data_IF_637084089780
#
_entry.id   IF_637084089780
#
_cell.length_a   1.000
_cell.length_b   1.000
_cell.length_c   1.000
_cell.angle_alpha   90.00
_cell.angle_beta   90.00
_cell.angle_gamma   90.00
#
_symmetry.space_group_name_H-M   'P 1'
#
loop_
_entity.id
_entity.type
_entity.pdbx_description
1 polymer ?
#
# COMPACT_ATOMS: atom_id res chain seq x y z
N UNK A 1 -14.95 8.27 0.40
CA UNK A 1 -13.23 8.52 -0.51
C UNK A 1 -12.56 6.98 -0.61
N UNK A 2 -11.50 7.20 -1.76
CA UNK A 2 -11.01 6.03 -2.24
C UNK A 2 -9.69 6.19 -2.69
N UNK A 3 -8.68 5.70 -2.13
CA UNK A 3 -7.26 5.33 -1.63
C UNK A 3 -6.89 4.03 -2.45
N UNK A 4 -5.64 4.22 -3.96
CA UNK A 4 -5.18 3.92 -4.27
C UNK A 4 -3.68 3.24 -4.37
N UNK A 5 -3.00 2.57 -3.32
CA UNK A 5 -1.49 2.11 -2.77
C UNK A 5 -1.11 0.71 -4.31
N UNK A 6 -0.40 1.07 -5.22
CA UNK A 6 -0.03 0.02 -6.12
C UNK A 6 1.50 0.27 -6.91
N UNK A 7 1.98 -1.12 -6.55
CA UNK A 7 3.32 -1.19 -7.74
C UNK A 7 4.19 -2.17 -6.80
N UNK A 8 5.14 -2.82 -7.55
CA UNK A 8 5.91 -3.77 -7.21
C UNK A 8 7.32 -3.45 -5.79
N UNK A 9 7.19 -2.14 -5.35
CA UNK A 9 7.59 -2.43 -4.55
C UNK A 9 7.18 -2.21 -3.05
N UNK A 10 6.56 -3.93 -2.76
CA UNK A 10 6.09 -4.04 -1.68
C UNK A 10 6.97 -3.66 -0.50
N UNK A 11 8.05 -3.13 -0.15
CA UNK A 11 8.60 -2.43 0.96
C UNK A 11 7.99 -0.74 1.16
N UNK A 12 8.16 -0.09 0.28
CA UNK A 12 7.36 1.11 0.33
C UNK A 12 6.04 0.95 0.44
N UNK A 13 5.85 0.15 -0.20
CA UNK A 13 3.82 0.51 -0.82
C UNK A 13 3.33 -0.14 1.07
N UNK A 14 3.74 -1.60 1.54
CA UNK A 14 3.51 -1.96 2.65
C UNK A 14 3.72 -1.04 3.74
N UNK A 15 4.84 -0.12 3.97
CA UNK A 15 5.26 1.03 4.47
C UNK A 15 4.36 2.30 4.57
N UNK A 16 3.87 2.59 3.58
CA UNK A 16 2.44 3.50 3.79
C UNK A 16 1.13 3.47 4.11
N UNK A 17 1.30 1.93 3.82
CA UNK A 17 -0.02 1.25 4.21
C UNK A 17 -0.14 1.23 5.53
N UNK A 18 0.72 1.17 6.62
CA UNK A 18 1.15 0.92 7.58
C UNK A 18 0.71 2.77 8.42
N UNK A 19 1.37 3.34 8.10
CA UNK A 19 1.70 4.61 8.16
C UNK A 19 -0.27 5.02 7.92
N UNK A 20 -1.18 4.90 6.88
CA UNK A 20 -2.33 5.10 6.84
C UNK A 20 -3.11 4.63 7.79
N UNK A 21 -3.02 3.44 8.14
CA UNK A 21 -3.35 2.18 9.47
C UNK A 21 -3.68 2.87 10.32
N UNK A 22 -1.97 3.68 10.97
CA UNK A 22 -1.50 4.15 12.37
C UNK A 22 -1.93 5.13 12.26
N UNK A 23 -1.97 6.06 11.36
CA UNK A 23 -2.91 7.68 11.34
C UNK A 23 -4.33 7.07 11.77
N UNK A 24 -4.73 6.28 11.50
CA UNK A 24 -6.47 6.00 11.69
C UNK A 24 -6.54 5.42 13.11
N UNK A 25 -5.75 4.48 13.43
CA UNK A 25 -5.88 3.90 14.72
C UNK A 25 -5.80 5.12 15.89
N UNK A 26 -4.74 5.85 15.48
CA UNK A 26 -4.30 7.42 16.40
C UNK A 26 -5.54 7.77 16.43
N UNK A 27 -6.47 8.62 15.32
CA UNK A 27 -7.59 9.02 15.76
C UNK A 27 -9.01 8.28 15.96
N UNK A 28 -9.27 6.66 15.25
CA UNK A 28 -9.78 6.08 15.94
C UNK A 28 -9.56 4.98 16.54
N UNK A 29 -9.79 5.08 18.17
CA UNK A 29 -8.98 4.18 19.11
C UNK A 29 -9.62 3.07 19.10
N UNK A 30 -11.12 2.81 18.67
CA UNK A 30 -10.99 1.55 19.28
C UNK A 30 -10.87 0.46 17.86
N UNK A 31 -10.47 0.96 16.33
CA UNK A 31 -9.90 0.26 15.85
C UNK A 31 -10.55 -0.85 15.28
N UNK A 32 -12.01 -0.84 15.76
CA UNK A 32 -13.15 -1.75 15.47
C UNK A 32 -13.63 -2.09 13.98
N UNK A 33 -13.28 -0.90 13.14
CA UNK A 33 -13.88 -0.22 11.99
C UNK A 33 -13.03 -0.43 10.87
N UNK A 34 -11.95 -0.87 11.12
CA UNK A 34 -10.79 -1.52 10.13
C UNK A 34 -10.68 -2.82 9.55
N UNK A 35 -10.73 -2.91 8.48
CA UNK A 35 -10.94 -4.55 7.95
C UNK A 35 -10.01 -4.45 6.71
N UNK A 36 -10.13 -5.83 6.51
CA UNK A 36 -9.12 -6.24 5.70
C UNK A 36 -9.77 -7.15 4.55
N UNK A 37 -9.83 -7.41 3.81
CA UNK A 37 -10.19 -8.19 2.45
C UNK A 37 -9.42 -8.53 1.52
N UNK A 38 -8.80 -9.39 1.10
CA UNK A 38 -8.01 -10.50 0.60
C UNK A 38 -8.93 -10.83 -0.42
N UNK A 39 -9.20 -10.12 -1.91
CA UNK A 39 -10.29 -10.50 -2.86
C UNK A 39 -9.38 -11.72 -3.76
N UNK A 40 -8.43 -12.16 -3.83
CA UNK A 40 -7.79 -13.43 -3.92
C UNK A 40 -8.89 -14.54 -3.34
N UNK A 41 -9.03 -14.42 -2.40
CA UNK A 41 -10.16 -15.24 -1.57
C UNK A 41 -11.57 -15.21 -1.19
N UNK A 42 -11.71 -13.50 -1.40
CA UNK A 42 -12.91 -12.98 -1.35
C UNK A 42 -13.85 -12.28 -2.37
N UNK A 43 -14.62 -12.04 -2.53
CA UNK A 43 -15.58 -11.85 -3.45
C UNK A 43 -16.41 -10.65 -3.39
N UNK A 44 -17.06 -9.97 -4.05
CA UNK A 44 -17.45 -8.74 -4.01
C UNK A 44 -18.47 -8.54 -2.64
N UNK A 45 -19.56 -9.66 -2.91
CA UNK A 45 -20.69 -9.58 -2.16
C UNK A 45 -19.88 -9.48 -0.51
N UNK A 46 -18.84 -10.39 0.16
CA UNK A 46 -18.30 -9.96 1.24
C UNK A 46 -17.90 -8.57 1.53
N UNK A 47 -17.21 -7.71 0.17
CA UNK A 47 -17.20 -6.66 0.15
C UNK A 47 -18.08 -5.69 0.78
N UNK A 48 -19.41 -6.17 -0.22
CA UNK A 48 -20.82 -5.16 -0.29
C UNK A 48 -21.22 -5.37 1.17
N UNK A 49 -21.09 -6.71 1.77
CA UNK A 49 -21.80 -6.66 3.34
C UNK A 49 -20.99 -6.23 4.17
N UNK A 50 -19.48 -6.08 3.57
CA UNK A 50 -18.39 -5.05 4.92
C UNK A 50 -18.95 -3.78 4.75
N UNK A 51 -19.06 -3.46 3.69
CA UNK A 51 -19.58 -1.92 3.55
C UNK A 51 -20.92 -1.77 4.29
N UNK A 52 -21.18 -2.26 3.75
CA UNK A 52 -22.91 -1.74 3.86
C UNK A 52 -23.00 -1.81 5.76
N UNK A 53 -22.50 -3.03 6.42
CA UNK A 53 -22.40 -2.90 7.83
C UNK A 53 -22.50 -2.05 8.61
N UNK A 54 -23.68 -1.66 9.32
CA UNK A 54 -23.88 -0.39 10.44
C UNK A 54 -22.72 -0.67 11.59
N UNK A 55 -21.69 0.51 11.57
CA UNK A 55 -20.91 0.58 12.45
C UNK A 55 -21.58 1.09 13.41
N UNK A 56 -21.58 0.64 14.41
CA UNK A 56 -21.99 0.89 16.00
C UNK A 56 -21.33 1.61 16.97
N UNK A 57 -20.12 2.30 15.64
CA UNK A 57 -19.86 3.73 15.83
C UNK A 57 -19.90 4.61 15.44
N UNK A 58 -19.59 5.69 16.05
CA UNK A 58 -19.52 7.12 14.36
C UNK A 58 -18.54 7.11 14.20
N UNK A 59 -17.40 6.09 13.94
CA UNK A 59 -16.15 6.36 13.34
C UNK A 59 -16.30 6.16 11.98
N UNK A 60 -15.24 6.39 10.93
CA UNK A 60 -15.39 6.21 9.18
C UNK A 60 -14.95 4.99 9.82
N UNK A 61 -15.39 4.35 8.81
CA UNK A 61 -14.62 2.54 7.99
C UNK A 61 -13.78 2.76 7.27
N UNK A 62 -12.75 2.02 7.76
CA UNK A 62 -11.69 1.82 7.07
C UNK A 62 -11.87 0.09 6.23
N UNK A 63 -11.81 0.10 5.20
CA UNK A 63 -11.83 -1.09 4.27
C UNK A 63 -10.65 -1.20 3.39
N UNK A 64 -9.60 -2.10 3.83
CA UNK A 64 -8.60 -2.67 2.95
C UNK A 64 -8.42 -3.93 2.42
N UNK A 65 -8.64 -3.56 0.77
CA UNK A 65 -8.81 -3.98 -0.48
C UNK A 65 -7.78 -5.12 -0.90
N UNK A 66 -7.22 -5.84 -0.60
CA UNK A 66 -5.80 -6.67 -1.08
C UNK A 66 -6.22 -7.46 -2.36
N UNK A 67 -5.20 -7.32 -3.71
CA UNK A 67 -5.16 -7.86 -4.58
C UNK A 67 -6.82 -7.25 -5.59
N UNK A 68 -7.60 -6.75 -5.48
CA UNK A 68 -8.49 -6.62 -6.39
C UNK A 68 -8.64 -6.72 -7.39
N UNK A 69 -7.77 -6.60 -8.28
CA UNK A 69 -7.75 -6.89 -9.92
C UNK A 69 -7.76 -8.37 -10.29
N UNK A 70 -7.33 -9.62 -9.62
CA UNK A 70 -7.90 -10.64 -9.38
C UNK A 70 -8.89 -11.26 -9.99
N UNK A 71 -10.18 -10.91 -8.95
CA UNK A 71 -11.11 -10.88 -9.69
C UNK A 71 -11.78 -10.59 -10.86
N UNK A 72 -12.35 -10.59 -11.78
CA UNK A 72 -13.61 -9.78 -12.75
C UNK A 72 -14.67 -9.85 -12.10
N UNK A 73 -15.27 -10.37 -11.50
CA UNK A 73 -16.56 -10.01 -11.34
C UNK A 73 -16.74 -9.14 -10.02
N UNK A 74 -15.61 -8.48 -9.23
CA UNK A 74 -15.54 -8.16 -8.38
C UNK A 74 -15.44 -6.33 -9.10
N UNK A 75 -14.35 -6.52 -9.83
CA UNK A 75 -13.98 -5.54 -11.07
C UNK A 75 -15.59 -4.63 -11.46
N UNK A 76 -16.20 -5.76 -11.98
CA UNK A 76 -17.52 -5.54 -12.99
C UNK A 76 -18.46 -4.86 -11.76
N UNK A 77 -19.27 -5.46 -10.60
CA UNK A 77 -19.86 -4.68 -10.05
C UNK A 77 -19.57 -3.90 -8.71
N UNK A 78 -18.15 -3.24 -8.42
CA UNK A 78 -17.99 -2.58 -8.24
C UNK A 78 -18.07 -1.15 -8.45
N UNK A 79 -17.58 -1.50 -10.19
CA UNK A 79 -17.91 -0.27 -11.34
C UNK A 79 -18.93 0.27 -11.34
N UNK A 80 -20.15 -0.84 -11.59
CA UNK A 80 -21.37 -0.45 -11.21
C UNK A 80 -21.61 0.65 -9.92
N UNK A 81 -21.51 -0.47 -8.84
CA UNK A 81 -22.14 0.49 -7.45
C UNK A 81 -21.33 1.69 -7.53
N UNK A 82 -20.16 1.99 -7.72
CA UNK A 82 -19.17 2.86 -7.71
C UNK A 82 -19.45 4.67 -7.35
N UNK A 83 -19.97 5.20 -7.86
CA UNK A 83 -21.08 6.30 -7.11
C UNK A 83 -21.18 5.72 -5.55
N UNK A 84 -21.82 4.75 -4.96
CA UNK A 84 -22.34 4.65 -3.31
C UNK A 84 -20.90 4.85 -2.64
N UNK A 85 -19.58 3.78 -3.18
CA UNK A 85 -18.55 4.67 -3.18
C UNK A 85 -17.75 5.46 -2.92
N UNK A 86 -18.00 6.56 -3.63
CA UNK A 86 -17.53 7.82 -3.82
C UNK A 86 -18.17 8.63 -3.12
N UNK A 87 -19.53 8.62 -2.95
CA UNK A 87 -20.45 9.25 -2.20
C UNK A 87 -20.44 9.19 -0.40
N UNK A 88 -19.72 8.20 -0.36
CA UNK A 88 -19.93 7.36 1.16
C UNK A 88 -18.50 8.36 2.09
N UNK A 89 -18.77 8.66 3.50
CA UNK A 89 -17.89 8.87 3.94
C UNK A 89 -17.06 8.22 4.42
N UNK A 90 -16.82 7.14 4.25
CA UNK A 90 -16.02 5.37 4.21
C UNK A 90 -14.97 5.24 3.77
N UNK A 91 -13.21 5.28 4.04
CA UNK A 91 -12.70 4.86 3.08
C UNK A 91 -12.24 3.32 3.03
N UNK A 92 -12.06 3.52 1.45
CA UNK A 92 -11.80 2.08 0.68
C UNK A 92 -10.86 2.43 0.41
N UNK A 93 -9.43 1.24 0.67
CA UNK A 93 -8.42 1.50 0.55
C UNK A 93 -7.78 0.10 -0.28
N UNK A 94 -7.75 0.26 -1.58
CA UNK A 94 -7.09 -0.52 -2.80
C UNK A 94 -5.37 -0.82 -2.60
N UNK A 95 -4.87 -1.91 -2.03
CA UNK A 95 -3.79 -2.09 -2.32
C UNK A 95 -3.18 -3.40 -2.94
N UNK A 96 -2.36 -3.08 -4.08
CA UNK A 96 -1.91 -3.56 -5.34
C UNK A 96 -0.49 -4.08 -5.28
N UNK A 97 0.15 -5.09 -4.90
CA UNK A 97 1.18 -5.60 -5.13
C UNK A 97 1.64 -6.11 -6.33
N UNK A 98 0.84 -6.63 -7.65
CA UNK A 98 1.10 -6.72 -8.75
C UNK A 98 0.97 -5.69 -9.54
N UNK A 99 1.65 -5.90 -10.97
CA UNK A 99 1.20 -4.69 -11.97
C UNK A 99 -0.12 -4.98 -12.22
N UNK A 100 -0.66 -3.34 -12.06
CA UNK A 100 -1.94 -3.55 -12.73
C UNK A 100 -2.32 -3.28 -14.26
N UNK A 101 -2.76 -3.78 -15.02
CA UNK A 101 -2.97 -3.41 -16.02
C UNK A 101 -3.77 -2.19 -16.50
N UNK A 102 -2.92 -1.35 -17.16
CA UNK A 102 -3.42 0.50 -17.33
C UNK A 102 -4.57 0.49 -18.30
N UNK A 103 -5.08 -0.27 -18.63
CA UNK A 103 -6.36 -0.49 -19.65
C UNK A 103 -7.43 -0.84 -18.70
N UNK A 104 -7.36 -1.23 -18.01
CA UNK A 104 -7.94 -2.13 -17.14
C UNK A 104 -9.13 -0.97 -16.85
N UNK A 105 -10.63 -1.28 -16.68
CA UNK A 105 -11.39 -0.25 -16.53
C UNK A 105 -11.83 0.65 -14.79
N UNK A 106 -11.18 -0.58 -13.97
CA UNK A 106 -11.25 -0.52 -12.49
C UNK A 106 -9.73 0.30 -12.29
N UNK A 107 -8.82 0.38 -13.31
CA UNK A 107 -7.36 1.34 -12.77
C UNK A 107 -7.43 2.33 -13.34
N UNK A 108 -8.75 2.52 -14.61
CA UNK A 108 -9.05 3.92 -15.26
C UNK A 108 -9.67 4.68 -14.06
N UNK A 109 -10.69 4.23 -13.21
CA UNK A 109 -11.57 4.52 -12.49
C UNK A 109 -10.63 5.05 -11.19
N UNK A 110 -10.28 3.74 -10.96
CA UNK A 110 -9.08 4.65 -9.39
C UNK A 110 -8.52 5.66 -9.52
N UNK A 111 -7.37 5.93 -10.86
CA UNK A 111 -6.96 7.07 -11.20
C UNK A 111 -7.91 8.24 -11.65
N UNK A 112 -9.17 8.26 -11.65
CA UNK A 112 -9.71 9.53 -11.62
C UNK A 112 -10.37 9.65 -10.50
N UNK A 113 -10.58 8.67 -9.49
CA UNK A 113 -11.73 9.26 -8.61
C UNK A 113 -10.72 8.65 -6.80
N UNK A 114 -9.83 8.37 -6.97
CA UNK A 114 -9.13 7.63 -5.88
C UNK A 114 -7.51 8.80 -5.43
N UNK A 115 -7.49 9.27 -4.13
CA UNK A 115 -5.74 9.38 -3.80
C UNK A 115 -4.88 8.09 -4.40
N UNK A 116 -3.90 8.34 -5.29
CA UNK A 116 -3.23 7.23 -5.89
C UNK A 116 -1.91 7.67 -5.52
N UNK A 117 -0.95 6.48 -5.42
CA UNK A 117 0.38 6.31 -5.05
C UNK A 117 1.21 5.03 -5.91
N UNK A 118 1.72 5.51 -6.84
CA UNK A 118 2.68 4.09 -7.19
C UNK A 118 4.11 4.35 -6.68
N UNK A 119 4.17 2.91 -6.43
CA UNK A 119 5.59 2.23 -6.07
C UNK A 119 5.96 1.21 -7.20
N UNK A 120 6.79 1.99 -8.05
CA UNK A 120 7.77 1.08 -8.97
C UNK A 120 9.53 1.08 -8.31
N UNK A 121 9.56 -0.27 -8.36
CA UNK A 121 11.25 -0.61 -7.74
C UNK A 121 12.50 0.76 -7.97
N UNK A 122 12.79 0.57 -7.21
CA UNK A 122 13.72 1.44 -7.46
C UNK A 122 15.02 1.18 -8.06
N UNK A 123 15.43 2.26 -9.02
CA UNK A 123 16.63 1.47 -9.68
C UNK A 123 18.03 2.52 -9.43
N UNK A 124 19.18 1.95 -9.90
CA UNK A 124 20.71 3.06 -10.19
C UNK A 124 20.51 4.06 -9.06
N UNK A 125 20.40 5.65 -9.11
CA UNK A 125 20.66 6.38 -8.38
C UNK A 125 19.44 6.86 -7.63
N UNK A 126 18.29 6.45 -7.90
CA UNK A 126 17.32 6.33 -6.84
C UNK A 126 17.22 5.35 -6.04
N UNK A 127 17.82 4.20 -6.00
CA UNK A 127 18.07 3.12 -4.86
C UNK A 127 19.39 3.58 -4.25
N UNK A 128 20.50 4.38 -4.70
CA UNK A 128 21.48 4.82 -4.21
C UNK A 128 21.09 6.20 -3.14
N UNK A 129 20.48 6.72 -3.51
CA UNK A 129 19.70 7.84 -2.87
C UNK A 129 18.69 7.25 -1.78
N UNK A 130 17.61 6.33 -1.67
CA UNK A 130 16.81 5.56 -0.78
C UNK A 130 17.93 5.21 0.07
N UNK A 131 18.81 4.20 0.02
CA UNK A 131 19.62 3.50 0.64
C UNK A 131 20.13 4.26 1.58
N UNK A 132 20.99 5.05 1.25
CA UNK A 132 21.41 6.65 2.10
C UNK A 132 20.48 6.85 3.24
N UNK A 133 19.55 7.50 2.76
CA UNK A 133 18.47 8.00 3.64
C UNK A 133 18.31 6.90 4.84
N UNK A 134 17.76 5.59 4.25
CA UNK A 134 16.86 4.66 5.25
C UNK A 134 18.37 4.43 5.80
N UNK A 135 19.86 4.81 5.79
CA UNK A 135 21.09 4.19 6.70
C UNK A 135 21.04 5.97 7.32
N UNK A 136 20.93 6.51 7.29
CA UNK A 136 21.29 8.17 8.01
C UNK A 136 19.42 8.33 8.86
N UNK A 137 18.47 7.22 9.20
CA UNK A 137 17.53 6.98 9.42
C UNK A 137 18.15 6.58 11.18
N UNK A 138 19.41 5.88 10.88
CA UNK A 138 19.81 5.16 12.47
C UNK A 138 20.79 5.93 12.88
N UNK A 139 21.21 7.06 11.95
CA UNK A 139 21.94 8.24 12.44
C UNK A 139 23.24 8.00 12.63
N UNK A 140 23.47 7.15 11.51
CA UNK A 140 24.78 6.60 10.91
C UNK A 140 25.36 7.15 9.59
N UNK A 141 26.32 7.52 9.96
CA UNK A 141 27.31 7.93 8.34
C UNK A 141 27.91 6.79 7.35
N UNK A 142 27.44 6.65 6.15
CA UNK A 142 28.21 5.74 5.54
C UNK A 142 28.87 6.57 4.01
N UNK A 143 30.15 5.82 3.69
CA UNK A 143 30.88 6.20 3.23
C UNK A 143 30.17 5.97 1.62
N UNK A 144 29.72 6.55 0.27
CA UNK A 144 29.53 7.17 -0.85
C UNK A 144 29.65 5.57 -1.56
N UNK A 145 30.82 5.32 -1.93
CA UNK A 145 31.25 4.09 -1.94
C UNK A 145 30.77 2.91 -1.43
N UNK A 146 30.34 2.84 -0.02
CA UNK A 146 29.85 1.66 0.09
C UNK A 146 28.98 1.46 -0.25
N UNK A 147 28.14 2.11 -0.60
CA UNK A 147 26.23 2.79 -1.01
C UNK A 147 26.07 2.09 -2.40
N UNK A 148 26.93 2.53 -3.07
CA UNK A 148 27.25 1.65 -4.06
C UNK A 148 27.82 0.44 -4.16
N UNK A 149 28.27 0.29 -3.61
CA UNK A 149 28.63 -1.69 -3.52
C UNK A 149 27.55 -2.73 -2.86
N UNK A 150 26.45 -1.59 -2.03
CA UNK A 150 25.41 -2.33 -1.28
C UNK A 150 24.58 -2.47 -2.06
N UNK A 151 24.43 -1.17 -2.90
CA UNK A 151 23.25 -1.56 -3.81
C UNK A 151 23.57 -2.28 -5.14
N UNK A 152 24.93 -2.55 -5.42
CA UNK A 152 25.71 -3.83 -6.47
C UNK A 152 25.02 -4.75 -5.96
N UNK A 153 25.73 -5.42 -5.07
CA UNK A 153 25.23 -6.88 -4.44
C UNK A 153 23.82 -7.06 -4.37
N UNK A 154 22.75 -6.41 -3.24
CA UNK A 154 21.66 -6.58 -3.46
C UNK A 154 20.46 -6.43 -4.16
N UNK A 155 20.87 -5.30 -4.95
CA UNK A 155 19.82 -4.85 -6.15
C UNK A 155 18.81 -4.50 -5.45
N UNK A 156 17.30 -4.35 -6.01
CA UNK A 156 16.26 -3.36 -5.61
C UNK A 156 15.05 -4.56 -4.87
N UNK A 157 15.95 -5.78 -4.20
CA UNK A 157 14.82 -5.99 -2.89
C UNK A 157 15.17 -5.12 -1.89
N UNK A 158 14.59 -4.09 -1.35
CA UNK A 158 14.30 -3.34 -0.53
C UNK A 158 14.09 -3.31 0.66
N UNK A 159 13.30 -5.23 0.86
CA UNK A 159 13.29 -5.93 2.07
C UNK A 159 14.62 -6.52 2.48
N UNK A 160 15.39 -7.22 1.65
CA UNK A 160 17.33 -7.29 1.93
C UNK A 160 17.87 -6.31 1.96
N UNK A 161 17.47 -5.41 1.52
CA UNK A 161 18.67 -4.23 1.60
C UNK A 161 18.63 -3.26 3.08
N UNK A 162 17.16 -3.59 3.55
CA UNK A 162 16.89 -2.81 4.82
C UNK A 162 17.51 -3.69 5.99
N UNK A 163 17.03 -5.29 5.74
CA UNK A 163 18.28 -6.04 6.44
C UNK A 163 19.44 -6.06 6.58
N UNK A 164 20.15 -6.01 5.37
CA UNK A 164 21.61 -5.80 5.00
C UNK A 164 22.19 -4.33 5.74
N UNK A 165 21.51 -3.46 6.07
CA UNK A 165 21.52 -1.88 6.67
C UNK A 165 21.52 -2.23 7.56
N UNK A 166 20.87 -2.81 8.39
CA UNK A 166 20.86 -3.12 9.98
C UNK A 166 21.50 -4.08 10.62
N UNK A 167 22.00 -5.44 9.77
CA UNK A 167 23.07 -5.82 10.07
C UNK A 167 24.42 -4.24 10.17
N UNK A 168 24.55 -3.66 9.27
CA UNK A 168 25.89 -3.15 8.68
C UNK A 168 25.51 -1.67 10.17
N UNK A 169 24.97 -1.29 10.40
CA UNK A 169 24.54 -0.32 11.47
C UNK A 169 24.92 -1.23 12.53
N UNK A 170 24.45 -2.27 12.80
CA UNK A 170 24.31 -3.12 14.27
C UNK A 170 26.38 -3.85 14.78
N UNK A 171 26.58 -3.78 13.77
CA UNK A 171 27.94 -4.50 13.53
C UNK A 171 29.20 -3.05 14.05
N UNK A 172 29.32 -3.79 15.59
CA UNK A 172 30.38 -3.09 15.89
C UNK A 172 31.78 -3.46 16.14
#
# INVERSE_FOLDING_TARGET
MIIFLYGQDTYRSRRKLNEIIEHYKKIHKSGLNLKYLNLSEKGYEDFKDEFQSVSMFTEKKLIILEEAFTDQNFKENFLKNSKKFIDSRDIVLFYETKETPRSDPLFKFLKKHAQFQEFKLLKGEHLKNWAKREIENYKVKINPIAVEKLTDYVGNDLWQMTNEIGKLVSYK
#
